data_IF_924136674410
#
_entry.id   IF_924136674410
#
_cell.length_a   1.000
_cell.length_b   1.000
_cell.length_c   1.000
_cell.angle_alpha   90.00
_cell.angle_beta   90.00
_cell.angle_gamma   90.00
#
_symmetry.space_group_name_H-M   'P 1'
#
loop_
_entity.id
_entity.type
_entity.pdbx_description
1 polymer ?
#
# COMPACT_ATOMS: atom_id res chain seq x y z
N UNK A 1 2.14 -15.65 9.22
CA UNK A 1 2.18 -14.49 9.70
C UNK A 1 2.05 -13.14 8.59
N UNK A 2 2.03 -11.93 9.24
CA UNK A 2 1.46 -10.53 7.99
C UNK A 2 2.64 -9.80 8.69
N UNK A 3 3.05 -9.40 7.28
CA UNK A 3 4.06 -8.48 6.69
C UNK A 3 3.29 -7.16 7.18
N UNK A 4 4.09 -5.87 7.64
CA UNK A 4 3.80 -4.62 7.35
C UNK A 4 4.68 -4.31 6.85
N UNK A 5 4.37 -3.36 5.54
CA UNK A 5 4.94 -2.48 4.39
C UNK A 5 4.54 -1.51 4.06
N UNK A 6 5.30 -0.27 3.68
CA UNK A 6 4.86 0.63 3.32
C UNK A 6 4.76 0.41 1.22
N UNK A 7 4.78 -0.71 1.11
CA UNK A 7 4.84 -1.05 -0.32
C UNK A 7 5.65 -0.19 -1.11
N UNK A 8 6.43 -0.24 -0.78
CA UNK A 8 7.63 0.72 -1.95
C UNK A 8 8.64 -0.30 -1.61
N UNK A 9 9.53 -0.87 -2.57
CA UNK A 9 11.03 -1.85 -2.64
C UNK A 9 11.65 -1.05 -3.78
N UNK A 10 12.72 -1.11 -3.39
CA UNK A 10 13.98 -0.85 -4.03
C UNK A 10 14.42 -2.16 -5.20
N UNK A 11 13.83 -2.53 -6.07
CA UNK A 11 15.59 -3.54 -6.53
C UNK A 11 15.16 -3.07 -7.72
N UNK A 12 16.21 -2.87 -8.89
CA UNK A 12 15.94 -3.55 -10.55
C UNK A 12 15.98 -4.77 -10.49
N UNK A 13 15.31 -4.61 -11.70
CA UNK A 13 13.87 -5.47 -12.86
C UNK A 13 13.30 -6.32 -11.99
N UNK A 14 12.22 -5.80 -12.64
CA UNK A 14 10.68 -6.34 -12.64
C UNK A 14 10.17 -6.05 -10.88
N UNK A 15 9.62 -5.23 -10.89
CA UNK A 15 8.80 -4.98 -9.67
C UNK A 15 7.00 -6.03 -9.65
N UNK A 16 7.10 -6.75 -10.88
CA UNK A 16 6.03 -7.68 -10.93
C UNK A 16 5.75 -9.02 -10.11
N UNK A 17 7.11 -9.11 -9.43
CA UNK A 17 7.03 -10.26 -8.31
C UNK A 17 7.19 -10.50 -7.17
N UNK A 18 7.28 -9.17 -6.51
CA UNK A 18 7.66 -9.12 -5.30
C UNK A 18 6.46 -9.76 -4.26
N UNK A 19 5.06 -9.60 -4.53
CA UNK A 19 3.89 -10.26 -4.25
C UNK A 19 4.37 -11.32 -4.53
N UNK A 20 4.83 -12.11 -5.24
CA UNK A 20 4.84 -13.61 -5.69
C UNK A 20 5.79 -14.38 -4.56
N UNK A 21 7.08 -13.31 -4.42
CA UNK A 21 8.38 -13.95 -3.77
C UNK A 21 7.82 -13.72 -2.50
N UNK A 22 6.77 -12.92 -1.89
CA UNK A 22 6.09 -13.17 -0.72
C UNK A 22 5.31 -14.52 -0.25
N UNK A 23 4.69 -14.33 -1.29
CA UNK A 23 3.47 -15.66 -1.16
C UNK A 23 4.45 -17.24 -1.33
N UNK A 24 5.53 -17.26 -2.29
CA UNK A 24 6.52 -18.55 -2.02
C UNK A 24 7.16 -18.31 -0.85
N UNK A 25 7.82 -17.26 -0.12
CA UNK A 25 8.33 -17.34 0.51
C UNK A 25 7.54 -17.75 2.40
N UNK A 26 6.35 -18.34 2.26
CA UNK A 26 5.21 -18.03 2.55
C UNK A 26 4.48 -17.27 3.68
N UNK A 27 4.79 -16.06 3.14
CA UNK A 27 3.88 -14.79 3.83
C UNK A 27 2.43 -14.98 3.32
N UNK A 28 1.42 -15.06 4.28
CA UNK A 28 0.10 -14.99 3.42
C UNK A 28 -0.65 -13.89 3.76
N UNK A 29 -0.35 -12.79 4.13
CA UNK A 29 -1.24 -11.47 4.41
C UNK A 29 0.22 -9.99 4.46
N UNK A 30 -0.83 -9.04 4.33
CA UNK A 30 0.46 -8.07 4.20
C UNK A 30 -0.94 -7.45 4.66
N UNK A 31 0.14 -6.14 5.07
CA UNK A 31 -0.96 -4.69 5.76
C UNK A 31 0.23 -3.37 5.33
N UNK A 32 -0.27 -2.75 4.32
CA UNK A 32 0.29 -1.95 3.30
C UNK A 32 -0.50 -0.40 3.64
N UNK A 33 0.58 0.18 4.10
CA UNK A 33 0.79 1.83 4.19
C UNK A 33 0.25 2.70 3.04
N UNK A 34 -1.18 2.58 2.36
CA UNK A 34 -1.66 3.93 1.42
C UNK A 34 -1.50 4.92 1.70
N UNK A 35 -1.66 5.49 3.31
CA UNK A 35 -2.39 6.99 3.77
C UNK A 35 -3.47 7.87 3.02
N UNK A 36 -2.91 7.74 1.61
CA UNK A 36 -3.95 8.79 0.38
C UNK A 36 -4.69 8.34 -0.53
N UNK A 37 -5.69 8.44 -0.89
CA UNK A 37 -5.93 8.46 -2.10
C UNK A 37 -5.70 9.42 -3.49
N UNK A 38 -4.98 10.80 -3.13
CA UNK A 38 -4.00 11.91 -3.88
C UNK A 38 -2.67 11.34 -3.50
N UNK A 39 -2.37 11.34 -5.30
CA UNK A 39 -0.56 11.59 -5.04
C UNK A 39 0.20 12.37 -4.82
N UNK A 40 -0.74 13.50 -5.08
CA UNK A 40 0.26 14.69 -4.30
C UNK A 40 0.33 15.17 -2.97
N UNK A 41 -1.00 14.71 -2.44
CA UNK A 41 -1.06 14.33 -1.00
C UNK A 41 -0.32 13.42 -0.27
N UNK A 42 -0.03 12.43 -1.08
CA UNK A 42 0.57 11.18 -0.48
C UNK A 42 2.23 11.22 -0.10
N UNK A 43 2.63 11.97 -1.50
CA UNK A 43 4.26 12.92 -1.48
C UNK A 43 4.57 13.19 -0.45
N UNK A 44 3.28 14.88 -0.01
CA UNK A 44 3.82 15.45 1.05
C UNK A 44 3.46 14.45 2.37
N UNK A 45 2.75 13.63 2.54
CA UNK A 45 2.77 13.31 4.05
C UNK A 45 3.70 12.13 4.29
N UNK A 46 4.13 11.12 3.03
CA UNK A 46 4.82 10.09 3.09
C UNK A 46 6.82 10.53 2.90
N UNK A 47 7.05 11.60 2.66
CA UNK A 47 8.15 12.19 2.15
C UNK A 47 9.17 11.07 1.59
N UNK A 48 8.75 10.20 0.26
CA UNK A 48 9.27 9.21 -0.14
C UNK A 48 10.96 9.48 -0.85
N UNK A 49 11.63 8.75 -1.19
CA UNK A 49 12.89 8.69 -1.50
C UNK A 49 12.74 9.36 -2.69
N UNK A 50 13.49 10.17 -3.02
CA UNK A 50 13.34 11.02 -4.44
C UNK A 50 13.91 10.08 -5.90
N UNK A 51 14.68 8.92 -5.45
CA UNK A 51 14.50 8.09 -5.79
C UNK A 51 13.24 7.37 -7.22
N UNK A 52 12.09 7.23 -6.32
CA UNK A 52 11.07 6.65 -6.84
C UNK A 52 10.43 7.91 -7.58
N UNK A 53 10.08 7.66 -9.31
CA UNK A 53 8.93 7.99 -9.66
C UNK A 53 7.65 7.47 -9.41
N UNK A 54 6.53 8.60 -9.41
CA UNK A 54 5.55 8.24 -9.02
C UNK A 54 5.29 7.38 -8.29
N UNK A 55 5.56 7.43 -6.52
CA UNK A 55 5.72 6.93 -5.30
C UNK A 55 4.32 6.06 -4.98
N UNK A 56 3.66 6.89 -5.00
CA UNK A 56 1.88 6.56 -4.82
C UNK A 56 1.68 5.34 -5.66
N UNK A 57 1.60 5.82 -7.15
CA UNK A 57 1.41 4.48 -8.03
C UNK A 57 1.93 3.25 -7.77
N UNK A 58 3.71 3.31 -7.38
CA UNK A 58 4.08 1.73 -6.64
C UNK A 58 3.40 1.50 -5.99
N UNK A 59 2.73 1.91 -4.67
CA UNK A 59 2.29 1.24 -3.83
C UNK A 59 0.99 0.60 -4.09
N UNK A 60 0.05 1.76 -5.27
CA UNK A 60 -0.76 0.91 -5.83
C UNK A 60 -0.87 -0.23 -6.29
N UNK A 61 0.59 -0.60 -6.93
CA UNK A 61 0.72 -1.44 -7.83
C UNK A 61 0.91 -2.94 -7.16
N UNK A 62 1.60 -2.37 -6.24
CA UNK A 62 1.74 -3.44 -5.30
C UNK A 62 0.85 -4.28 -4.45
N UNK A 63 0.07 -3.32 -4.32
CA UNK A 63 -1.40 -3.49 -3.28
C UNK A 63 -2.11 -4.15 -4.40
N UNK A 64 -2.49 -3.95 -5.35
CA UNK A 64 -3.05 -5.10 -6.44
C UNK A 64 -2.27 -6.21 -6.82
N UNK A 65 -1.08 -6.12 -6.95
CA UNK A 65 -0.14 -7.49 -7.47
C UNK A 65 0.06 -8.20 -5.96
N UNK A 66 -0.21 -8.22 -4.85
CA UNK A 66 -0.26 -8.27 -3.28
C UNK A 66 -2.32 -9.49 -3.48
N UNK A 67 -2.99 -8.97 -3.93
CA UNK A 67 -4.40 -8.86 -4.42
C UNK A 67 -4.68 -10.15 -4.88
N UNK A 68 -3.59 -10.30 -6.24
CA UNK A 68 -3.38 -10.69 -7.63
C UNK A 68 -2.77 -12.12 -7.11
N UNK A 69 -1.70 -12.08 -6.47
CA UNK A 69 -1.45 -13.01 -5.91
C UNK A 69 -2.09 -13.99 -4.65
N UNK A 70 -3.09 -13.86 -4.51
CA UNK A 70 -3.98 -14.29 -3.39
C UNK A 70 -3.34 -14.00 -1.85
N UNK A 71 -2.54 -12.93 -1.87
CA UNK A 71 -2.32 -12.05 -0.47
C UNK A 71 -3.47 -11.90 0.52
N UNK A 72 -3.66 -11.90 1.74
CA UNK A 72 -4.50 -11.74 2.21
C UNK A 72 -4.18 -9.84 2.68
N UNK A 73 -4.49 -9.20 1.86
CA UNK A 73 -4.25 -7.39 2.24
C UNK A 73 -5.30 -6.90 3.07
N UNK A 74 -4.33 -5.98 3.95
CA UNK A 74 -4.88 -4.73 4.69
C UNK A 74 -4.32 -3.76 4.16
N UNK A 75 -5.28 -2.11 4.02
CA UNK A 75 -4.85 -1.27 3.67
C UNK A 75 -4.69 -0.59 5.11
N UNK A 76 -3.33 0.72 4.89
CA UNK A 76 -3.52 1.23 6.75
C UNK A 76 -3.31 2.52 6.30
N UNK A 77 -4.09 3.49 6.90
CA UNK A 77 -4.01 5.22 7.17
C UNK A 77 -3.93 5.98 7.94
N UNK A 78 -2.92 6.58 8.08
CA UNK A 78 -3.04 8.07 9.24
C UNK A 78 -4.42 8.87 9.01
N UNK A 79 -5.60 9.16 10.18
CA UNK A 79 -6.68 9.88 10.20
C UNK A 79 -6.29 11.23 10.93
N UNK A 80 -5.30 11.92 9.46
CA UNK A 80 -5.40 13.28 9.61
C UNK A 80 -5.20 14.01 8.21
N UNK A 81 -6.37 15.20 8.25
CA UNK A 81 -5.92 15.31 7.09
C UNK A 81 -6.04 15.09 5.31
N UNK A 82 -6.76 14.00 5.48
CA UNK A 82 -6.99 12.79 4.23
C UNK A 82 -8.60 12.29 3.99
N UNK A 83 -9.07 12.57 3.09
CA UNK A 83 -10.24 11.95 2.76
C UNK A 83 -10.25 10.58 2.64
N UNK A 84 -10.49 10.06 3.43
CA UNK A 84 -10.50 8.70 4.33
C UNK A 84 -12.06 7.89 2.48
N UNK A 85 -12.79 8.37 2.40
CA UNK A 85 -13.78 7.73 1.46
C UNK A 85 -13.49 7.34 0.37
N UNK A 86 -12.43 8.56 0.19
CA UNK A 86 -11.72 8.70 -1.54
C UNK A 86 -10.57 7.18 -1.39
N UNK A 87 -9.89 7.13 -0.31
CA UNK A 87 -8.76 6.40 0.23
C UNK A 87 -9.60 4.56 0.23
N UNK A 88 -10.45 4.73 0.98
CA UNK A 88 -11.17 3.68 1.06
C UNK A 88 -12.22 2.65 -0.13
N UNK A 89 -12.53 4.03 -0.99
CA UNK A 89 -12.77 3.78 -2.56
C UNK A 89 -11.10 3.32 -3.52
N UNK A 90 -10.56 3.92 -2.98
CA UNK A 90 -8.96 3.28 -3.53
C UNK A 90 -9.14 1.69 -3.55
N UNK A 91 -8.94 1.69 -2.01
CA UNK A 91 -8.33 0.75 -1.96
C UNK A 91 -9.34 -0.33 -2.35
N UNK A 92 -10.64 -0.53 -2.56
CA UNK A 92 -11.53 -1.28 -3.21
C UNK A 92 -11.35 -1.74 -4.70
N UNK A 93 -11.03 -0.29 -5.17
CA UNK A 93 -10.50 -0.16 -6.36
C UNK A 93 -9.83 -1.14 -6.84
N UNK A 94 -8.55 -1.13 -6.37
CA UNK A 94 -7.64 -2.37 -5.81
C UNK A 94 -7.54 -3.85 -5.81
N UNK A 95 -9.27 -3.53 -5.69
CA UNK A 95 -9.54 -5.44 -4.95
C UNK A 95 -9.59 -5.68 -3.33
N UNK A 96 -8.90 -4.68 -2.42
CA UNK A 96 -8.97 -5.13 -1.22
C UNK A 96 -10.47 -5.14 -0.86
N UNK A 97 -10.43 -6.19 0.25
CA UNK A 97 -12.17 -6.68 0.92
C UNK A 97 -11.81 -6.60 1.82
N UNK A 98 -10.89 -6.01 2.88
CA UNK A 98 -10.88 -5.60 3.79
C UNK A 98 -11.56 -4.06 4.32
N UNK A 99 -11.96 -3.90 5.11
CA UNK A 99 -11.64 -2.16 5.62
C UNK A 99 -10.08 -1.76 5.84
N UNK A 100 -10.48 -0.55 5.00
CA UNK A 100 -8.98 0.16 5.57
C UNK A 100 -9.11 1.04 7.38
N UNK A 101 -7.96 0.15 7.48
CA UNK A 101 -7.17 0.21 9.23
C UNK A 101 -6.71 1.72 9.41
N UNK A 102 -7.82 2.24 10.22
CA UNK A 102 -7.07 3.79 10.70
C UNK A 102 -6.83 3.98 11.55
N UNK A 103 -5.40 4.60 11.98
CA UNK A 103 -4.63 4.76 13.29
C UNK A 103 -5.05 6.38 13.53
N UNK A 104 -5.40 6.70 14.64
CA UNK A 104 -5.51 7.91 15.13
C UNK A 104 -3.76 8.59 14.88
N UNK A 105 -4.14 9.86 14.39
CA UNK A 105 -2.87 10.90 15.23
C UNK A 105 -2.97 11.55 16.28
N UNK A 106 -1.85 11.39 16.50
CA UNK A 106 -1.17 11.94 18.14
C UNK A 106 -0.56 13.15 17.98
N UNK A 107 -0.63 14.60 18.48
CA UNK A 107 -0.09 15.75 18.71
C UNK A 107 0.44 15.99 19.39
#
# INVERSE_FOLDING_TARGET
>A
VRLTTNGIFSVGNSDSNAALHLKNAGIDAVSVALMSSDPIQYETLMEPSTSFVNPHQVVCNFIQSAVDAGLDVEVTGVDHLVDKKKTENLARLLGVTSRVRWRPYFQ
#
